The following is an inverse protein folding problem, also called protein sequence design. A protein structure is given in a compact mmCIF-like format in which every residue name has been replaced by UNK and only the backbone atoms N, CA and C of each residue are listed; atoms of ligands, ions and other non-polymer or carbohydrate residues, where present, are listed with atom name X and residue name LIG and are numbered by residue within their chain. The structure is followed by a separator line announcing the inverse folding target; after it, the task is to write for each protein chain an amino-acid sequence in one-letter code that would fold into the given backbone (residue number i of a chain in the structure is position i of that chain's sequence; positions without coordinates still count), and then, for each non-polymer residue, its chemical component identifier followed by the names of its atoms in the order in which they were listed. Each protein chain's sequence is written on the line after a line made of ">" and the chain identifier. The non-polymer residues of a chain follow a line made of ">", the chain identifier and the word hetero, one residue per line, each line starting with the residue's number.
data_IF_399513127257
#
_entry.id   IF_399513127257
#
_cell.length_a   1.000
_cell.length_b   1.000
_cell.length_c   1.000
_cell.angle_alpha   90.00
_cell.angle_beta   90.00
_cell.angle_gamma   90.00
#
_symmetry.space_group_name_H-M   'P 1'
#
loop_
_entity.id
_entity.type
_entity.pdbx_description
1 polymer ?
#
# COMPACT_ATOMS: atom_id res chain seq x y z
N UNK A 1 -2.88 57.43 25.40
CA UNK A 1 -1.56 57.04 24.19
C UNK A 1 -1.95 57.73 22.80
N UNK A 2 -0.79 58.77 22.60
CA UNK A 2 -0.45 59.14 21.16
C UNK A 2 -0.92 57.76 20.15
N UNK A 3 -1.06 57.79 19.00
CA UNK A 3 -1.52 57.42 17.72
C UNK A 3 0.10 55.97 17.49
N UNK A 4 0.92 57.69 17.65
CA UNK A 4 2.12 56.69 18.02
C UNK A 4 2.66 55.71 18.80
N UNK A 5 2.22 55.65 19.83
CA UNK A 5 2.41 54.82 21.21
C UNK A 5 2.05 53.35 21.11
N UNK A 6 0.50 53.17 19.77
CA UNK A 6 0.11 51.99 19.39
C UNK A 6 1.60 51.10 19.02
N UNK A 7 1.74 49.45 18.99
CA UNK A 7 2.45 49.16 18.33
C UNK A 7 1.49 49.12 16.73
N UNK A 8 2.70 49.02 15.80
CA UNK A 8 2.68 49.52 14.28
C UNK A 8 3.37 47.93 13.51
N UNK A 9 2.36 47.56 13.03
CA UNK A 9 2.58 46.49 11.62
C UNK A 9 3.78 47.13 10.62
N UNK A 10 4.49 46.99 10.13
CA UNK A 10 5.13 47.80 8.39
C UNK A 10 4.56 46.77 7.57
N UNK A 11 3.86 46.65 6.63
CA UNK A 11 3.93 46.11 5.27
C UNK A 11 4.78 46.81 3.89
N UNK A 12 5.63 45.86 4.05
CA UNK A 12 6.38 46.17 3.13
C UNK A 12 6.36 45.31 1.39
N UNK A 13 5.55 46.52 0.71
CA UNK A 13 5.42 45.94 -0.54
C UNK A 13 6.26 46.38 -1.83
N UNK A 14 7.49 46.75 -1.76
CA UNK A 14 8.52 47.44 -2.60
C UNK A 14 9.87 46.56 -3.52
N UNK A 15 9.42 46.21 -4.28
CA UNK A 15 10.64 45.51 -5.30
C UNK A 15 10.36 45.92 -6.30
N UNK A 16 9.91 46.69 -7.50
CA UNK A 16 10.24 46.51 -8.69
C UNK A 16 10.70 47.04 -9.17
N UNK A 17 11.37 48.49 -9.04
CA UNK A 17 12.25 48.74 -9.14
C UNK A 17 13.83 48.34 -8.82
N UNK A 18 13.65 47.85 -7.96
CA UNK A 18 14.65 46.92 -7.41
C UNK A 18 14.96 45.54 -8.61
N UNK A 19 14.43 45.02 -8.87
CA UNK A 19 14.53 43.92 -9.78
C UNK A 19 15.17 44.33 -10.78
N UNK A 20 14.95 45.68 -11.41
CA UNK A 20 15.75 46.23 -12.85
C UNK A 20 16.92 46.66 -12.11
N UNK A 21 17.68 46.84 -10.96
CA UNK A 21 19.00 46.93 -10.63
C UNK A 21 19.75 45.79 -10.78
N UNK A 22 21.14 46.26 -10.29
CA UNK A 22 22.18 45.69 -10.01
C UNK A 22 22.88 45.80 -8.55
N UNK A 23 22.53 45.00 -8.22
CA UNK A 23 23.46 45.05 -6.22
C UNK A 23 23.03 43.72 -5.79
N UNK A 24 23.98 43.49 -4.60
CA UNK A 24 23.93 42.17 -3.72
C UNK A 24 22.93 41.84 -2.48
N UNK A 25 23.04 40.87 -2.64
CA UNK A 25 21.62 40.79 -1.29
C UNK A 25 22.59 41.49 0.00
N UNK A 26 23.59 41.56 0.20
CA UNK A 26 24.62 42.69 1.38
C UNK A 26 23.91 43.99 0.84
N UNK A 27 24.10 44.71 -0.25
CA UNK A 27 23.63 46.12 -0.64
C UNK A 27 22.20 45.81 0.00
N UNK A 28 20.72 45.15 -0.24
CA UNK A 28 19.99 45.12 -0.08
C UNK A 28 19.62 45.30 0.96
N UNK A 29 20.00 44.13 2.06
CA UNK A 29 19.94 44.21 3.24
C UNK A 29 20.60 45.29 3.93
N UNK A 30 21.59 46.07 3.69
CA UNK A 30 21.83 47.27 3.75
C UNK A 30 20.61 48.48 4.38
N UNK A 31 19.91 48.37 3.07
CA UNK A 31 19.46 49.59 2.74
C UNK A 31 18.07 49.41 3.38
N UNK A 32 17.84 48.14 3.05
CA UNK A 32 16.38 47.75 4.12
C UNK A 32 16.54 47.67 5.42
N UNK A 33 17.62 47.49 6.41
CA UNK A 33 18.39 47.65 7.50
C UNK A 33 18.10 49.18 7.79
N UNK A 34 18.64 50.16 6.76
CA UNK A 34 18.80 51.40 7.50
C UNK A 34 17.60 52.08 7.30
N UNK A 35 16.38 51.59 6.25
CA UNK A 35 14.97 51.93 6.37
C UNK A 35 14.34 51.79 7.61
N UNK A 36 14.41 50.98 7.81
CA UNK A 36 13.67 49.75 9.02
C UNK A 36 14.14 50.44 10.43
N UNK A 37 15.10 51.10 10.46
CA UNK A 37 15.78 51.90 11.43
C UNK A 37 15.24 53.02 11.75
N UNK A 38 15.08 54.10 10.41
CA UNK A 38 14.53 54.75 10.07
C UNK A 38 13.21 55.19 10.24
N UNK A 39 12.08 54.47 10.03
CA UNK A 39 10.65 54.35 10.49
C UNK A 39 10.81 54.07 11.53
N UNK A 40 11.10 53.25 12.62
CA UNK A 40 11.14 52.78 13.94
C UNK A 40 11.86 54.17 14.65
N UNK A 41 12.60 54.96 14.04
CA UNK A 41 12.51 55.90 14.82
C UNK A 41 11.95 56.73 14.90
N UNK A 42 11.23 57.35 13.35
CA UNK A 42 10.49 58.04 13.25
C UNK A 42 8.72 57.98 14.30
N UNK A 43 8.92 56.37 14.69
CA UNK A 43 7.90 55.91 15.21
C UNK A 43 8.20 56.09 16.83
N UNK A 44 9.34 56.38 16.93
CA UNK A 44 9.97 56.00 18.66
C UNK A 44 9.45 54.53 18.89
N UNK A 45 9.47 53.61 18.11
CA UNK A 45 9.69 52.44 18.73
C UNK A 45 10.83 51.00 18.14
N UNK A 46 10.95 50.10 18.53
CA UNK A 46 11.57 48.86 18.46
C UNK A 46 11.41 47.79 17.48
N UNK A 47 12.13 47.02 17.11
CA UNK A 47 11.88 45.22 16.18
C UNK A 47 10.48 44.86 16.66
N UNK A 48 10.27 44.77 18.28
CA UNK A 48 9.27 44.04 18.86
C UNK A 48 7.76 44.77 18.34
N UNK A 49 7.72 46.36 18.25
CA UNK A 49 6.66 46.82 18.51
C UNK A 49 6.46 47.24 17.06
N UNK A 50 7.00 47.06 15.82
CA UNK A 50 7.29 47.48 15.18
C UNK A 50 7.63 46.15 13.26
N UNK A 51 6.89 45.18 13.99
CA UNK A 51 7.24 44.40 12.75
C UNK A 51 7.09 44.04 11.32
N UNK A 52 7.42 43.49 10.76
CA UNK A 52 7.67 44.04 9.20
C UNK A 52 7.22 42.49 8.24
N UNK A 53 6.39 42.73 7.75
CA UNK A 53 5.72 42.04 6.68
C UNK A 53 6.10 42.00 5.60
N UNK A 54 6.91 41.35 4.91
CA UNK A 54 7.57 41.69 3.70
C UNK A 54 6.64 40.85 2.74
N UNK A 55 6.43 41.72 1.67
CA UNK A 55 5.04 40.65 0.44
C UNK A 55 5.45 41.04 -1.00
N UNK A 56 6.73 40.26 -1.39
CA UNK A 56 7.39 39.77 -2.60
C UNK A 56 6.19 40.43 -3.61
N UNK A 57 6.54 40.85 -4.88
CA UNK A 57 6.13 40.75 -6.49
C UNK A 57 6.96 40.60 -7.14
N UNK A 58 6.55 39.18 -7.99
CA UNK A 58 7.60 38.87 -9.36
C UNK A 58 6.82 39.63 -9.89
N UNK A 59 7.74 40.65 -10.63
CA UNK A 59 7.41 41.46 -12.24
C UNK A 59 7.80 40.64 -13.25
N UNK A 60 7.47 40.46 -14.17
CA UNK A 60 7.60 39.56 -15.58
C UNK A 60 8.99 40.26 -16.30
N UNK A 61 9.00 41.57 -15.42
CA UNK A 61 10.37 42.61 -16.08
C UNK A 61 11.20 42.50 -14.68
N UNK A 62 12.51 43.11 -15.03
CA UNK A 62 13.87 42.71 -14.13
C UNK A 62 13.90 41.37 -13.94
N UNK A 63 15.69 41.48 -13.45
CA UNK A 63 16.52 40.24 -13.19
C UNK A 63 17.24 40.19 -11.87
N UNK A 64 16.76 41.00 -10.96
CA UNK A 64 17.63 41.34 -9.92
C UNK A 64 16.90 40.57 -8.82
N UNK A 65 16.17 39.47 -8.64
CA UNK A 65 15.12 39.07 -8.02
C UNK A 65 15.87 38.14 -6.43
N UNK A 66 17.03 37.47 -7.03
CA UNK A 66 17.53 36.75 -6.28
C UNK A 66 17.93 37.44 -4.97
N UNK A 67 18.89 38.82 -5.22
CA UNK A 67 19.27 39.31 -3.90
C UNK A 67 18.08 39.81 -3.00
N UNK A 68 17.02 40.68 -3.84
CA UNK A 68 16.29 40.78 -2.93
C UNK A 68 15.21 39.85 -1.87
N UNK A 69 14.79 38.56 -2.92
CA UNK A 69 14.62 36.86 -2.31
C UNK A 69 15.66 36.69 -0.84
N UNK A 70 16.52 36.50 -1.43
CA UNK A 70 17.42 35.79 -0.70
C UNK A 70 17.77 37.13 0.98
N UNK A 71 17.46 38.18 0.46
CA UNK A 71 17.45 39.38 1.53
C UNK A 71 16.01 39.42 2.37
N UNK A 72 15.08 39.23 1.55
CA UNK A 72 13.86 39.21 2.77
C UNK A 72 14.13 37.95 3.69
N UNK A 73 14.25 36.55 2.76
CA UNK A 73 14.88 35.68 4.00
C UNK A 73 15.57 35.66 5.25
N UNK A 74 16.56 36.45 4.80
CA UNK A 74 17.47 36.68 6.16
C UNK A 74 17.19 37.37 6.70
N UNK A 75 15.93 38.51 5.93
CA UNK A 75 15.83 39.75 7.86
C UNK A 75 14.44 38.09 8.20
N UNK A 76 13.88 37.85 7.77
CA UNK A 76 12.61 36.50 8.01
C UNK A 76 13.12 35.92 9.05
N UNK A 77 14.54 35.14 8.91
CA UNK A 77 14.90 34.54 9.54
C UNK A 77 15.66 35.11 11.16
N UNK A 78 16.02 36.86 10.57
CA UNK A 78 16.83 37.57 11.62
C UNK A 78 15.68 37.52 12.77
N UNK A 79 15.58 37.13 13.66
CA UNK A 79 14.70 37.71 14.75
C UNK A 79 14.45 38.53 15.96
N UNK A 80 15.76 39.42 15.66
CA UNK A 80 16.05 41.24 15.94
C UNK A 80 15.82 41.75 14.78
N UNK A 81 15.38 41.29 13.98
CA UNK A 81 14.89 42.35 12.80
C UNK A 81 13.30 42.40 12.69
N UNK A 82 12.88 40.91 13.49
CA UNK A 82 11.24 40.98 13.65
C UNK A 82 10.26 41.09 12.23
N UNK A 83 10.64 40.45 11.37
CA UNK A 83 9.82 40.31 10.23
C UNK A 83 9.41 38.77 9.92
N UNK A 84 8.00 38.63 8.50
CA UNK A 84 8.02 37.44 8.41
C UNK A 84 7.77 37.73 6.53
N UNK A 85 7.54 36.81 5.82
CA UNK A 85 7.25 37.02 4.29
C UNK A 85 5.64 36.37 4.44
N UNK A 86 5.06 37.06 3.23
CA UNK A 86 4.01 37.32 2.92
C UNK A 86 3.83 36.67 1.62
N UNK A 87 3.44 35.70 0.70
CA UNK A 87 3.46 35.04 -0.47
C UNK A 87 2.11 35.58 -1.02
N UNK A 88 1.18 36.03 -0.46
CA UNK A 88 -0.14 36.11 -0.65
C UNK A 88 -0.77 36.89 -2.02
N UNK A 89 0.72 38.09 -2.67
CA UNK A 89 0.65 38.46 -3.80
C UNK A 89 0.99 37.64 -5.14
N UNK A 90 1.34 36.73 -4.83
CA UNK A 90 1.86 35.74 -6.02
C UNK A 90 0.65 35.22 -6.93
N UNK A 91 -0.64 35.38 -6.67
CA UNK A 91 -1.84 34.97 -7.29
C UNK A 91 -2.14 35.85 -8.35
N UNK A 92 -1.59 37.57 -7.92
CA UNK A 92 -2.52 38.54 -8.37
C UNK A 92 -2.09 38.37 -10.14
N UNK A 93 -3.56 38.86 -10.46
CA UNK A 93 -3.72 39.01 -11.86
C UNK A 93 -2.52 40.67 -12.24
N UNK A 94 -2.30 41.20 -11.65
CA UNK A 94 -1.06 42.54 -11.97
C UNK A 94 -1.83 42.97 -13.08
N UNK A 95 -3.03 43.43 -13.25
CA UNK A 95 -3.87 44.31 -14.57
C UNK A 95 -4.28 45.49 -14.70
N UNK A 96 -3.43 46.42 -13.55
CA UNK A 96 -3.81 47.71 -13.25
C UNK A 96 -3.59 48.94 -14.39
N UNK A 97 -2.69 48.25 -14.99
CA UNK A 97 -2.64 49.17 -16.25
C UNK A 97 -3.31 48.62 -17.74
N UNK A 98 -4.30 47.78 -17.79
CA UNK A 98 -5.42 47.43 -18.73
C UNK A 98 -4.88 45.79 -19.41
N UNK A 99 -3.89 45.62 -19.08
CA UNK A 99 -3.40 43.74 -19.06
C UNK A 99 -2.81 43.14 -18.04
N UNK A 100 -2.99 41.68 -18.21
CA UNK A 100 -2.67 41.16 -16.68
C UNK A 100 -0.98 41.00 -17.44
N UNK A 101 -0.37 40.67 -16.17
CA UNK A 101 1.08 40.74 -15.75
C UNK A 101 1.81 42.12 -15.99
N UNK A 102 1.19 43.45 -15.81
CA UNK A 102 1.79 44.35 -15.78
C UNK A 102 2.59 44.85 -14.53
N UNK A 103 3.07 46.28 -14.21
CA UNK A 103 3.58 46.91 -13.06
C UNK A 103 2.73 47.07 -12.29
N UNK A 104 1.42 47.30 -12.74
CA UNK A 104 0.23 47.93 -11.47
C UNK A 104 -0.92 46.96 -11.18
N UNK A 105 -0.96 47.33 -10.10
CA UNK A 105 -2.30 46.20 -9.09
C UNK A 105 -3.43 46.54 -9.54
N UNK A 106 -4.62 45.75 -10.35
CA UNK A 106 -5.82 46.42 -10.57
C UNK A 106 -6.65 46.33 -8.91
N UNK A 107 -7.87 47.36 -9.33
CA UNK A 107 -8.63 47.11 -7.69
C UNK A 107 -9.05 45.84 -7.08
N UNK A 108 -9.22 44.77 -8.23
CA UNK A 108 -9.56 43.75 -7.52
C UNK A 108 -8.82 42.91 -6.94
N UNK A 109 -7.27 42.87 -7.35
CA UNK A 109 -6.13 42.07 -7.11
C UNK A 109 -5.89 43.03 -5.59
N UNK A 110 -6.47 44.18 -5.50
CA UNK A 110 -5.65 45.37 -4.53
C UNK A 110 -6.85 44.88 -3.10
N UNK A 111 -7.95 44.46 -3.97
CA UNK A 111 -8.67 43.95 -2.62
C UNK A 111 -8.40 42.51 -2.17
N UNK A 112 -8.51 41.77 -3.02
CA UNK A 112 -7.63 40.44 -3.09
C UNK A 112 -6.72 40.22 -1.71
N UNK A 113 -5.62 41.23 -2.20
CA UNK A 113 -4.65 40.95 -1.63
C UNK A 113 -4.55 41.40 -0.16
N UNK A 114 -5.82 42.67 0.01
CA UNK A 114 -6.26 42.93 1.23
C UNK A 114 -6.33 41.95 2.17
N UNK A 115 -7.23 41.18 1.52
CA UNK A 115 -7.89 40.26 2.35
C UNK A 115 -6.86 39.47 2.92
N UNK A 116 -6.32 38.55 2.28
CA UNK A 116 -4.96 37.65 2.21
C UNK A 116 -3.93 37.97 3.12
N UNK A 117 -3.78 39.30 3.39
CA UNK A 117 -2.81 39.97 4.13
C UNK A 117 -3.63 40.16 5.33
N UNK A 118 -4.33 40.53 5.50
CA UNK A 118 -5.90 40.55 6.97
C UNK A 118 -5.30 39.05 7.92
N UNK A 119 -5.48 38.13 6.90
CA UNK A 119 -5.65 37.13 7.42
C UNK A 119 -4.23 36.48 7.58
N UNK A 120 -3.34 36.24 7.31
CA UNK A 120 -1.55 36.45 7.20
C UNK A 120 -1.36 37.50 8.48
N UNK A 121 -1.73 38.65 8.63
CA UNK A 121 -1.08 39.48 9.43
C UNK A 121 -1.58 39.26 11.30
N UNK A 122 -2.63 38.53 10.98
CA UNK A 122 -3.97 38.64 12.68
C UNK A 122 -2.96 37.87 12.95
N UNK A 123 -2.28 37.00 12.95
CA UNK A 123 -1.41 36.29 13.77
C UNK A 123 -0.41 37.37 14.30
N UNK A 124 0.61 37.80 13.50
CA UNK A 124 1.35 38.64 13.79
C UNK A 124 1.08 39.70 14.64
N UNK A 125 0.02 40.84 14.40
CA UNK A 125 -1.05 41.53 15.14
C UNK A 125 -1.32 41.17 16.55
N UNK A 126 -1.76 39.74 16.63
CA UNK A 126 -2.03 39.31 17.86
C UNK A 126 -1.21 39.83 19.15
N UNK A 127 -0.26 39.42 19.31
CA UNK A 127 0.49 39.57 20.65
C UNK A 127 0.54 41.05 20.96
N UNK A 128 0.83 42.10 19.78
CA UNK A 128 0.61 43.34 19.76
C UNK A 128 -0.57 43.81 20.69
N UNK A 129 -1.78 43.15 19.96
CA UNK A 129 -2.91 44.17 20.51
C UNK A 129 -3.47 43.64 22.45
N UNK A 130 -2.99 42.04 22.50
CA UNK A 130 -2.80 42.09 24.03
C UNK A 130 -1.56 42.93 24.78
N UNK A 131 -0.97 43.75 24.20
CA UNK A 131 -0.04 44.47 25.45
C UNK A 131 1.14 43.50 25.90
N UNK A 132 0.70 41.85 25.74
CA UNK A 132 2.33 40.96 25.90
C UNK A 132 3.72 41.09 24.92
N UNK A 133 4.72 41.44 25.09
CA UNK A 133 6.14 41.67 24.69
C UNK A 133 5.82 40.27 23.71
N UNK A 134 6.23 40.12 22.49
CA UNK A 134 6.56 38.64 22.39
C UNK A 134 7.26 37.86 22.59
N UNK A 135 7.11 37.03 23.37
CA UNK A 135 7.92 35.49 23.77
C UNK A 135 8.42 35.32 22.20
N UNK A 136 9.76 35.65 22.17
CA UNK A 136 9.69 35.03 20.50
C UNK A 136 10.35 33.41 20.73
N UNK A 137 9.19 32.40 20.59
CA UNK A 137 9.39 31.43 20.15
C UNK A 137 9.90 31.48 18.81
N UNK A 138 11.17 30.40 18.76
CA UNK A 138 11.63 29.96 17.65
C UNK A 138 10.77 30.07 16.31
N UNK A 139 11.14 30.50 15.02
CA UNK A 139 10.62 30.54 14.23
C UNK A 139 9.00 29.53 13.75
N UNK A 140 8.70 29.57 13.59
CA UNK A 140 7.40 28.90 13.15
C UNK A 140 7.77 28.55 11.28
N UNK A 141 9.46 27.47 11.32
CA UNK A 141 9.21 26.85 10.23
C UNK A 141 7.98 26.13 9.87
N UNK A 142 7.71 26.10 9.07
CA UNK A 142 6.60 25.84 7.96
C UNK A 142 6.42 24.43 8.50
N UNK A 143 6.17 23.70 9.55
CA UNK A 143 6.16 22.32 9.72
C UNK A 143 6.34 21.34 8.73
N UNK A 144 6.72 20.69 8.14
CA UNK A 144 5.66 19.60 7.28
C UNK A 144 4.83 19.09 8.22
N UNK A 145 3.78 19.19 7.20
CA UNK A 145 2.74 18.73 7.88
C UNK A 145 2.51 17.75 8.27
N UNK A 146 2.07 17.24 9.74
CA UNK A 146 2.20 16.22 10.18
C UNK A 146 1.51 14.71 9.76
N UNK A 147 2.63 14.17 9.19
CA UNK A 147 2.46 12.80 8.21
C UNK A 147 0.46 12.24 8.23
N UNK A 148 0.54 11.96 7.27
CA UNK A 148 -0.83 11.25 7.16
C UNK A 148 -1.19 9.77 7.32
N UNK A 149 -1.87 9.07 7.79
CA UNK A 149 -2.24 7.57 7.67
C UNK A 149 -3.32 7.88 6.74
N UNK A 150 -3.56 7.11 5.80
CA UNK A 150 -4.59 7.36 4.64
C UNK A 150 -4.89 5.79 4.23
N UNK A 151 -6.05 5.52 4.26
CA UNK A 151 -6.49 4.23 3.97
C UNK A 151 -7.66 4.19 2.94
N UNK A 152 -7.34 3.02 1.60
CA UNK A 152 -8.55 2.73 0.04
C UNK A 152 -8.70 1.60 -0.09
N UNK A 153 -9.51 1.45 -0.18
CA UNK A 153 -10.02 0.13 -0.83
C UNK A 153 -10.74 -1.09 0.18
N UNK A 154 -10.72 -2.36 0.02
CA UNK A 154 -11.24 -3.22 0.53
C UNK A 154 -10.73 -5.08 0.38
N UNK A 155 -10.64 -5.63 1.58
CA UNK A 155 -10.07 -6.93 1.00
C UNK A 155 -8.83 -7.57 2.22
N UNK A 156 -8.55 -8.60 2.70
CA UNK A 156 -7.72 -9.06 2.90
C UNK A 156 -5.70 -8.52 3.08
N UNK A 157 -5.69 -8.57 1.76
CA UNK A 157 -4.12 -7.82 1.50
C UNK A 157 -3.75 -6.49 1.67
N UNK A 158 -2.62 -5.95 1.93
CA UNK A 158 -2.58 -4.95 2.57
C UNK A 158 -1.07 -4.22 1.89
N UNK A 159 -1.42 -3.34 0.80
CA UNK A 159 0.03 -2.51 -0.01
C UNK A 159 -0.19 -1.28 0.73
N UNK A 160 0.95 -1.12 1.18
CA UNK A 160 1.58 0.28 2.04
C UNK A 160 2.53 0.82 1.35
N UNK A 161 2.19 2.27 1.04
CA UNK A 161 3.30 2.89 0.45
C UNK A 161 3.62 4.35 1.23
N UNK A 162 4.93 4.44 1.13
CA UNK A 162 5.45 5.72 1.79
C UNK A 162 5.88 6.74 0.56
N UNK A 163 4.92 7.77 1.08
CA UNK A 163 4.86 9.13 0.07
C UNK A 163 5.21 10.17 0.62
N UNK A 164 5.80 11.04 -0.04
CA UNK A 164 6.11 12.18 0.47
C UNK A 164 6.75 13.23 -0.94
N UNK A 165 6.48 14.40 -0.63
CA UNK A 165 6.50 15.75 -1.55
C UNK A 165 7.34 16.62 -1.45
N UNK A 166 8.26 16.71 -2.29
CA UNK A 166 8.58 18.37 -2.47
C UNK A 166 7.15 19.68 -2.89
N UNK A 167 6.95 20.00 -2.10
CA UNK A 167 5.63 21.07 -2.68
C UNK A 167 6.17 22.65 -2.97
N UNK A 168 5.01 22.61 -3.70
CA UNK A 168 5.63 24.05 -4.71
C UNK A 168 3.96 24.88 -5.04
N UNK A 169 3.63 25.90 -5.04
CA UNK A 169 2.45 26.32 -5.53
C UNK A 169 1.16 25.07 -4.90
N UNK A 170 1.26 24.71 -3.76
CA UNK A 170 0.42 23.35 -3.54
C UNK A 170 0.97 22.34 -3.36
N UNK A 171 0.13 21.41 -2.94
CA UNK A 171 0.19 20.02 -2.71
C UNK A 171 0.22 19.34 -3.70
N UNK A 172 1.61 17.93 -4.33
CA UNK A 172 1.37 17.10 -5.01
C UNK A 172 0.39 15.98 -5.04
N UNK A 173 -0.79 16.05 -5.99
CA UNK A 173 -1.70 15.26 -5.81
C UNK A 173 -1.19 13.95 -7.20
N UNK A 174 -2.08 12.74 -6.55
CA UNK A 174 -1.91 11.83 -6.92
C UNK A 174 -3.00 10.34 -7.48
N UNK A 175 -2.80 9.84 -7.86
CA UNK A 175 -4.05 8.17 -8.21
C UNK A 175 -2.28 7.09 -8.15
N UNK A 176 -3.57 6.21 -7.04
CA UNK A 176 -2.70 4.65 -7.08
C UNK A 176 -3.47 3.67 -7.82
N UNK A 177 -3.50 3.11 -9.12
CA UNK A 177 -3.52 1.87 -9.36
C UNK A 177 -3.17 0.15 -9.03
N UNK A 178 -3.92 -0.78 -8.96
CA UNK A 178 -3.22 -1.86 -9.10
C UNK A 178 -3.86 -2.79 -10.37
N UNK A 179 -3.03 -3.61 -11.15
CA UNK A 179 -3.33 -3.93 -12.23
C UNK A 179 -4.24 -2.87 -13.29
N UNK A 180 -4.06 -2.27 -13.39
CA UNK A 180 -4.56 -0.62 -14.29
C UNK A 180 -6.06 -0.17 -13.88
N UNK A 181 -6.57 -0.64 -12.46
CA UNK A 181 -7.12 -0.65 -11.24
C UNK A 181 -7.46 0.38 -10.29
N UNK A 182 -7.57 1.75 -10.15
CA UNK A 182 -7.65 2.49 -9.85
C UNK A 182 -8.20 1.90 -8.50
N UNK A 183 -7.72 2.06 -7.25
CA UNK A 183 -7.95 1.90 -5.71
C UNK A 183 -8.09 3.09 -5.05
N UNK A 184 -9.26 3.71 -4.46
CA UNK A 184 -9.29 4.69 -3.73
C UNK A 184 -9.53 5.63 -4.92
N UNK A 185 -9.50 7.17 -4.29
CA UNK A 185 -9.77 8.28 -5.02
C UNK A 185 -8.31 9.26 -5.92
N UNK A 186 -8.58 10.24 -5.83
CA UNK A 186 -7.39 11.02 -5.73
C UNK A 186 -6.62 11.54 -4.31
N UNK A 187 -5.62 11.07 -4.19
CA UNK A 187 -4.66 11.46 -2.75
C UNK A 187 -3.91 12.56 -2.96
N UNK A 188 -3.71 13.27 -1.97
CA UNK A 188 -2.85 14.63 -1.84
C UNK A 188 -1.93 14.12 -0.34
N UNK A 189 -0.73 14.49 -1.04
CA UNK A 189 0.84 14.34 -0.57
C UNK A 189 1.25 15.76 0.86
N UNK A 190 0.92 14.99 1.82
CA UNK A 190 1.38 15.90 2.78
C UNK A 190 2.67 16.29 3.83
N UNK A 191 3.68 14.77 3.94
CA UNK A 191 4.72 14.87 4.31
C UNK A 191 5.70 15.01 3.03
N UNK A 192 6.92 16.13 4.08
CA UNK A 192 7.55 16.83 2.92
C UNK A 192 9.02 16.12 2.94
N UNK A 193 9.96 15.63 1.17
CA UNK A 193 10.84 14.59 1.44
C UNK A 193 12.35 15.50 2.07
N UNK A 194 12.13 16.74 1.96
CA UNK A 194 13.15 17.00 3.13
C UNK A 194 13.26 16.95 4.62
N UNK A 195 11.41 16.56 5.07
CA UNK A 195 11.81 16.31 6.70
C UNK A 195 11.88 14.52 6.82
N UNK A 196 12.49 13.68 5.83
CA UNK A 196 12.51 12.50 6.11
C UNK A 196 11.55 11.91 6.58
N UNK A 197 10.25 12.56 6.66
CA UNK A 197 8.76 11.86 6.85
C UNK A 197 8.34 11.44 5.91
N UNK A 198 6.94 10.62 6.11
CA UNK A 198 6.83 10.22 5.19
C UNK A 198 4.77 9.92 5.37
N UNK A 199 4.00 10.21 4.34
CA UNK A 199 2.94 9.75 4.95
C UNK A 199 2.62 8.08 4.58
N UNK A 200 1.62 8.01 5.13
CA UNK A 200 0.98 6.18 4.90
C UNK A 200 0.25 5.70 4.37
N UNK A 201 -0.01 5.54 3.05
CA UNK A 201 -1.20 5.16 2.22
C UNK A 201 -1.28 3.64 2.42
N UNK A 202 -2.00 2.96 2.71
CA UNK A 202 -2.41 1.58 3.02
C UNK A 202 -3.64 1.18 1.83
N UNK A 203 -3.44 0.33 0.84
CA UNK A 203 -4.49 0.44 0.00
C UNK A 203 -4.49 -1.32 0.05
N UNK A 204 -6.00 -1.68 0.59
CA UNK A 204 -6.74 -2.89 0.60
C UNK A 204 -7.34 -3.61 -0.56
N UNK A 205 -7.28 -4.62 -0.82
CA UNK A 205 -7.06 -5.76 -1.77
C UNK A 205 -7.21 -7.22 -1.63
N UNK A 206 -8.18 -7.73 -2.27
CA UNK A 206 -8.32 -9.23 -2.30
C UNK A 206 -7.48 -9.52 -3.74
N UNK A 207 -6.18 -9.40 -3.84
CA UNK A 207 -4.88 -9.88 -5.06
C UNK A 207 -5.31 -11.12 -5.14
N UNK A 208 -5.61 -12.08 -6.47
CA UNK A 208 -5.07 -13.48 -6.72
C UNK A 208 -3.55 -13.44 -6.24
N UNK A 209 -2.84 -14.83 -5.91
CA UNK A 209 -1.48 -15.33 -6.01
C UNK A 209 -1.19 -14.92 -7.51
N UNK A 210 0.19 -14.75 -7.38
CA UNK A 210 0.85 -14.09 -8.95
C UNK A 210 1.38 -12.83 -8.66
N UNK A 211 1.97 -12.36 -9.89
CA UNK A 211 2.68 -10.70 -10.00
C UNK A 211 1.61 -9.92 -10.14
N UNK A 212 1.84 -8.36 -9.58
CA UNK A 212 0.57 -7.66 -10.04
C UNK A 212 1.72 -6.17 -9.73
N UNK A 213 0.86 -5.38 -11.31
CA UNK A 213 1.65 -4.19 -11.51
C UNK A 213 0.84 -3.06 -10.81
N UNK A 214 1.75 -2.21 -9.47
CA UNK A 214 1.12 -1.10 -9.54
C UNK A 214 1.56 0.34 -9.64
N UNK A 215 1.34 1.30 -10.01
CA UNK A 215 1.30 2.28 -11.04
C UNK A 215 0.38 3.78 -10.06
N UNK A 216 1.51 4.56 -9.62
CA UNK A 216 1.52 5.74 -8.82
C UNK A 216 1.69 6.89 -10.09
N UNK A 217 0.71 7.68 -10.13
CA UNK A 217 0.20 8.57 -11.34
C UNK A 217 0.39 10.17 -10.16
N UNK A 218 1.69 10.61 -10.92
CA UNK A 218 1.42 12.12 -10.44
C UNK A 218 0.90 13.18 -11.54
N UNK A 219 0.05 13.97 -10.69
CA UNK A 219 -1.24 14.45 -11.59
C UNK A 219 -1.04 15.75 -11.90
N UNK A 220 -0.37 16.85 -11.14
CA UNK A 220 0.27 18.06 -11.11
C UNK A 220 1.19 18.23 -10.94
N UNK A 221 2.17 17.82 -11.89
CA UNK A 221 3.42 18.75 -11.62
C UNK A 221 3.44 20.12 -11.91
N UNK A 222 4.48 20.94 -10.95
CA UNK A 222 4.52 22.49 -11.32
C UNK A 222 5.65 23.04 -11.13
N UNK A 223 6.35 23.10 -12.60
CA UNK A 223 8.29 23.79 -12.15
C UNK A 223 8.53 25.21 -11.98
N UNK A 224 8.49 25.52 -11.38
CA UNK A 224 9.30 27.21 -11.54
C UNK A 224 10.71 27.75 -12.33
N UNK A 225 11.33 26.71 -12.24
CA UNK A 225 12.65 27.31 -12.85
C UNK A 225 13.78 26.94 -12.44
N UNK A 226 13.47 26.18 -11.00
CA UNK A 226 14.29 25.77 -10.05
C UNK A 226 13.99 24.32 -9.04
N UNK A 227 15.30 23.87 -8.78
CA UNK A 227 14.52 22.46 -7.74
C UNK A 227 13.87 22.89 -6.34
N UNK A 228 13.91 24.20 -5.94
CA UNK A 228 13.40 24.89 -4.61
C UNK A 228 11.97 25.36 -5.37
N UNK A 229 11.71 25.80 -6.32
CA UNK A 229 10.29 25.71 -6.72
C UNK A 229 9.78 24.58 -7.73
N UNK A 230 10.07 23.23 -7.60
CA UNK A 230 9.73 21.96 -7.84
C UNK A 230 8.23 21.56 -7.37
N UNK A 231 7.43 20.74 -8.20
CA UNK A 231 6.38 20.20 -7.18
C UNK A 231 6.51 18.56 -7.45
N UNK A 232 7.44 18.11 -6.61
CA UNK A 232 7.45 16.79 -7.46
C UNK A 232 6.95 15.63 -6.30
N UNK A 233 6.41 14.48 -6.48
CA UNK A 233 6.19 13.34 -5.65
C UNK A 233 6.94 12.10 -5.67
N UNK A 234 6.95 11.63 -4.32
CA UNK A 234 8.37 10.84 -3.85
C UNK A 234 7.36 9.54 -3.48
N UNK A 235 8.07 8.36 -4.23
CA UNK A 235 7.55 6.97 -3.25
C UNK A 235 8.87 6.81 -2.65
N UNK A 236 8.95 6.77 -1.31
CA UNK A 236 10.34 6.46 -0.45
C UNK A 236 10.65 4.26 -0.53
N UNK A 237 9.25 4.11 -0.46
CA UNK A 237 9.03 2.61 -1.05
C UNK A 237 7.51 2.52 -0.72
N UNK A 238 7.77 0.94 -0.70
CA UNK A 238 6.12 -0.13 -0.53
C UNK A 238 6.62 -1.27 0.23
N UNK A 239 5.73 -1.69 1.19
CA UNK A 239 5.44 -3.09 1.63
C UNK A 239 4.07 -3.42 1.15
N UNK A 240 3.98 -4.98 0.88
CA UNK A 240 2.99 -5.82 1.06
C UNK A 240 2.96 -6.38 1.51
N UNK A 241 1.65 -7.06 2.27
CA UNK A 241 1.55 -7.58 3.64
C UNK A 241 2.96 -7.73 4.66
N UNK A 242 3.18 -6.45 4.60
CA UNK A 242 4.30 -6.20 5.84
C UNK A 242 5.52 -6.65 5.61
N UNK A 243 5.95 -7.26 4.16
CA UNK A 243 6.90 -7.35 3.65
C UNK A 243 7.25 -6.39 2.44
N UNK A 244 8.43 -5.51 3.06
CA UNK A 244 9.10 -4.96 2.01
C UNK A 244 9.17 -5.15 0.63
N UNK A 245 8.97 -4.43 -0.43
CA UNK A 245 8.67 -4.53 -1.98
C UNK A 245 10.40 -3.48 -2.85
N UNK A 246 11.12 -4.63 -3.43
CA UNK A 246 12.14 -4.15 -3.87
C UNK A 246 11.93 -3.69 -5.14
N UNK A 247 12.63 -1.83 -5.47
CA UNK A 247 12.17 -1.11 -6.54
C UNK A 247 10.96 -0.01 -6.55
N UNK A 248 10.48 0.28 -5.25
CA UNK A 248 9.31 0.29 -4.64
C UNK A 248 9.74 2.04 -4.86
N UNK A 249 11.06 2.31 -4.58
CA UNK A 249 11.04 3.79 -4.15
C UNK A 249 11.47 4.33 -5.92
N UNK A 250 10.84 5.80 -6.14
CA UNK A 250 10.56 6.53 -7.25
C UNK A 250 10.67 7.99 -7.11
N UNK A 251 10.89 8.75 -7.69
CA UNK A 251 10.54 10.36 -8.08
C UNK A 251 10.13 10.38 -9.20
N UNK A 252 8.93 10.96 -8.64
CA UNK A 252 7.93 11.65 -10.33
C UNK A 252 8.45 13.14 -10.22
N UNK A 253 8.95 13.41 -10.70
CA UNK A 253 9.47 15.05 -11.07
C UNK A 253 8.95 15.86 -12.04
N UNK A 254 7.55 14.78 -12.86
CA UNK A 254 7.03 15.16 -13.91
C UNK A 254 5.77 14.54 -13.57
N UNK A 255 4.93 15.11 -14.62
CA UNK A 255 3.31 14.42 -13.96
C UNK A 255 3.27 13.34 -15.09
N UNK A 256 2.48 12.19 -14.66
CA UNK A 256 2.72 10.67 -15.08
C UNK A 256 3.27 9.43 -14.18
N UNK A 257 3.32 8.40 -15.24
CA UNK A 257 2.94 7.13 -14.08
C UNK A 257 4.60 6.31 -14.02
N UNK A 258 4.53 6.48 -12.69
CA UNK A 258 6.15 5.17 -12.09
C UNK A 258 4.88 4.03 -11.94
N UNK A 259 5.99 2.94 -11.98
CA UNK A 259 5.11 1.49 -11.68
C UNK A 259 6.49 0.29 -10.75
N UNK A 260 5.94 -0.28 -10.08
CA UNK A 260 6.69 -1.13 -9.47
C UNK A 260 5.46 -2.44 -9.22
N UNK A 261 6.09 -3.89 -9.21
CA UNK A 261 5.66 -4.78 -8.79
C UNK A 261 5.47 -5.18 -7.37
N UNK A 262 4.74 -6.11 -7.28
CA UNK A 262 4.70 -7.13 -5.66
C UNK A 262 4.37 -8.53 -6.29
N UNK A 263 4.54 -9.76 -5.45
CA UNK A 263 3.93 -10.79 -5.81
C UNK A 263 3.24 -10.89 -4.28
N UNK A 264 1.58 -11.67 -4.72
CA UNK A 264 1.17 -12.08 -4.05
C UNK A 264 1.05 -13.82 -3.54
N UNK A 265 1.89 -13.93 -2.44
CA UNK A 265 2.20 -15.75 -2.79
C UNK A 265 1.15 -16.74 -2.71
N UNK A 266 0.96 -17.54 -3.33
CA UNK A 266 0.12 -18.55 -3.11
C UNK A 266 -0.24 -18.69 -1.71
N UNK A 267 -1.86 -19.12 -1.18
CA UNK A 267 -2.12 -19.35 0.00
C UNK A 267 -1.19 -20.29 0.59
N UNK A 268 -0.35 -20.06 1.56
CA UNK A 268 0.66 -20.75 1.90
C UNK A 268 -0.22 -22.37 2.51
N UNK A 269 -0.06 -23.73 1.65
CA UNK A 269 -0.38 -24.88 1.76
C UNK A 269 -0.26 -25.28 3.15
N UNK A 270 -0.67 -25.00 3.98
CA UNK A 270 -0.63 -25.86 4.81
C UNK A 270 -0.21 -27.58 5.10
N UNK A 271 1.29 -27.27 5.85
CA UNK A 271 1.68 -29.04 5.55
C UNK A 271 1.00 -30.23 5.68
N UNK A 272 1.46 -31.27 4.92
CA UNK A 272 0.27 -32.66 4.74
C UNK A 272 -0.57 -32.99 5.95
N UNK A 273 -1.87 -33.02 5.23
CA UNK A 273 -2.70 -33.30 6.59
C UNK A 273 -3.19 -35.02 6.03
N UNK A 274 -3.79 -34.92 7.46
CA UNK A 274 -4.37 -36.58 7.58
C UNK A 274 -5.88 -36.66 7.35
N UNK A 275 -6.73 -36.96 6.64
CA UNK A 275 -8.46 -36.54 6.76
C UNK A 275 -8.31 -38.20 6.29
N UNK A 276 -9.75 -38.16 6.77
CA UNK A 276 -10.74 -39.55 6.68
C UNK A 276 -11.77 -39.34 6.60
N UNK A 277 -12.75 -40.34 5.44
CA UNK A 277 -14.53 -40.07 5.27
C UNK A 277 -14.55 -40.95 4.79
N UNK A 278 -16.35 -41.16 4.89
CA UNK A 278 -16.96 -42.70 4.60
C UNK A 278 -17.27 -43.62 6.06
N UNK A 279 -17.91 -44.76 5.48
CA UNK A 279 -17.72 -45.28 6.84
C UNK A 279 -17.53 -46.93 6.71
N UNK A 280 -17.23 -47.66 7.34
CA UNK A 280 -17.21 -49.49 7.13
C UNK A 280 -15.79 -50.00 7.41
N UNK A 281 -15.88 -51.54 7.06
CA UNK A 281 -14.11 -51.70 7.82
C UNK A 281 -13.28 -51.63 6.76
N UNK A 282 -13.38 -51.40 5.31
CA UNK A 282 -12.48 -51.90 4.63
C UNK A 282 -11.46 -49.99 4.15
N UNK A 283 -10.71 -50.22 3.71
CA UNK A 283 -9.89 -48.65 3.71
C UNK A 283 -9.11 -48.63 2.44
N UNK A 284 -9.41 -47.60 1.74
CA UNK A 284 -8.90 -47.36 0.54
C UNK A 284 -7.83 -45.92 1.45
N UNK A 285 -6.83 -45.63 1.29
CA UNK A 285 -6.14 -44.98 1.83
C UNK A 285 -5.16 -44.24 -0.03
N UNK A 286 -5.91 -43.06 -0.15
CA UNK A 286 -4.53 -41.89 -1.29
C UNK A 286 -3.94 -41.30 -0.46
N UNK A 287 -2.37 -40.91 -1.58
CA UNK A 287 -1.49 -40.56 -1.13
C UNK A 287 -1.53 -39.14 -2.29
N UNK A 288 -2.12 -37.65 -1.85
CA UNK A 288 -2.47 -36.69 -2.93
C UNK A 288 -1.62 -35.78 -2.88
N UNK A 289 -0.84 -34.81 -3.76
CA UNK A 289 -0.53 -33.65 -3.07
C UNK A 289 -0.59 -32.73 -4.64
N UNK A 290 -0.08 -31.55 -4.86
CA UNK A 290 -0.55 -30.53 -5.24
C UNK A 290 0.62 -29.54 -6.12
N UNK A 291 0.21 -29.13 -7.43
CA UNK A 291 1.10 -27.85 -7.56
C UNK A 291 0.11 -26.54 -7.45
N UNK A 292 0.29 -25.29 -6.56
CA UNK A 292 -0.16 -24.86 -6.37
C UNK A 292 -0.38 -23.47 -6.68
N UNK A 293 -1.57 -22.80 -7.79
CA UNK A 293 -1.48 -21.47 -8.46
C UNK A 293 -2.71 -20.83 -7.99
N UNK A 294 -3.09 -19.71 -7.85
CA UNK A 294 -3.88 -18.95 -7.80
C UNK A 294 -4.83 -19.46 -6.21
N UNK A 295 -4.48 -20.50 -5.54
CA UNK A 295 -5.47 -21.18 -4.66
C UNK A 295 -5.02 -22.54 -4.76
N UNK A 296 -5.60 -23.20 -3.82
CA UNK A 296 -5.28 -24.90 -3.57
C UNK A 296 -6.05 -25.83 -4.44
N UNK A 297 -5.43 -27.14 -5.39
CA UNK A 297 -6.35 -28.07 -6.16
C UNK A 297 -7.80 -28.23 -5.00
N UNK A 298 -8.91 -28.91 -5.68
CA UNK A 298 -10.23 -29.30 -5.07
C UNK A 298 -10.44 -30.36 -5.89
N UNK A 299 -10.75 -31.78 -5.30
CA UNK A 299 -11.05 -32.55 -5.92
C UNK A 299 -12.23 -33.45 -4.97
N UNK A 300 -12.71 -34.39 -5.86
CA UNK A 300 -13.41 -35.61 -5.22
C UNK A 300 -12.67 -36.54 -5.73
N UNK A 301 -13.61 -37.99 -5.09
CA UNK A 301 -13.23 -39.20 -4.98
C UNK A 301 -14.40 -40.01 -5.47
N UNK A 302 -14.59 -41.31 -6.20
CA UNK A 302 -16.14 -41.50 -6.24
C UNK A 302 -15.06 -43.24 -5.83
N UNK A 303 -15.86 -44.26 -5.40
CA UNK A 303 -15.92 -45.42 -5.75
C UNK A 303 -17.32 -45.96 -6.15
N UNK A 304 -16.78 -47.10 -7.45
CA UNK A 304 -18.34 -47.51 -8.73
C UNK A 304 -18.62 -46.37 -8.69
N UNK A 305 -18.18 -45.04 -8.94
CA UNK A 305 -19.34 -44.13 -9.63
C UNK A 305 -20.46 -43.18 -7.99
N UNK A 306 -19.89 -43.76 -6.86
CA UNK A 306 -20.18 -43.14 -5.71
C UNK A 306 -19.50 -42.24 -4.93
N UNK A 307 -19.63 -41.04 -4.98
CA UNK A 307 -18.60 -40.34 -4.16
C UNK A 307 -18.28 -40.70 -2.44
N UNK A 308 -17.71 -40.53 -2.11
CA UNK A 308 -17.06 -40.81 -0.77
C UNK A 308 -16.58 -39.64 -0.35
N UNK A 309 -17.19 -38.84 0.86
CA UNK A 309 -16.88 -38.02 1.05
C UNK A 309 -17.48 -36.37 0.62
N UNK A 310 -16.91 -35.49 0.94
CA UNK A 310 -17.20 -34.09 -0.11
C UNK A 310 -16.11 -33.74 -1.25
N UNK A 311 -16.14 -32.60 -1.11
CA UNK A 311 -15.07 -31.76 -1.49
C UNK A 311 -14.29 -31.73 -0.80
N UNK A 312 -12.76 -32.53 -1.36
CA UNK A 312 -11.58 -32.11 -0.47
C UNK A 312 -10.67 -30.90 -0.99
N UNK A 313 -9.56 -31.01 -0.51
CA UNK A 313 -8.57 -29.42 -0.50
C UNK A 313 -7.34 -29.96 -0.47
N UNK A 314 -6.48 -30.30 -1.56
CA UNK A 314 -5.32 -30.46 -1.35
C UNK A 314 -4.30 -29.45 -0.92
N UNK A 315 -2.91 -29.84 -0.02
CA UNK A 315 -2.26 -28.93 1.00
C UNK A 315 -0.60 -29.68 0.70
N UNK A 316 -0.90 -31.00 0.77
CA UNK A 316 1.09 -31.03 0.24
C UNK A 316 1.51 -30.52 -1.04
N UNK A 317 2.63 -30.05 -0.81
CA UNK A 317 3.59 -29.90 -1.83
C UNK A 317 4.01 -30.53 -2.89
N UNK A 318 3.66 -30.96 -3.87
CA UNK A 318 4.21 -32.19 -4.87
C UNK A 318 5.89 -31.69 -5.02
N UNK A 319 6.24 -30.45 -5.71
CA UNK A 319 7.78 -30.37 -5.79
C UNK A 319 8.83 -30.78 -4.26
N UNK A 320 7.71 -30.48 -2.99
CA UNK A 320 8.36 -31.22 -1.92
C UNK A 320 8.80 -32.33 -1.63
N UNK A 321 7.78 -33.32 -2.17
CA UNK A 321 7.93 -34.67 -2.54
C UNK A 321 7.25 -35.21 -0.84
N UNK A 322 5.75 -34.69 -0.90
CA UNK A 322 4.49 -34.07 0.36
C UNK A 322 3.67 -35.02 -0.40
N UNK A 323 2.77 -35.51 0.84
CA UNK A 323 1.89 -35.94 -0.14
C UNK A 323 0.77 -35.75 1.71
N UNK A 324 -0.52 -35.49 1.46
CA UNK A 324 -1.74 -35.28 2.08
C UNK A 324 -2.11 -36.93 1.81
N UNK A 325 -2.73 -37.55 3.20
CA UNK A 325 -3.49 -38.55 3.33
C UNK A 325 -4.82 -39.12 3.47
N UNK A 326 -5.38 -39.26 2.53
CA UNK A 326 -6.89 -38.99 2.43
C UNK A 326 -7.38 -40.83 3.26
N UNK A 327 -7.75 -41.35 4.00
CA UNK A 327 -8.54 -42.63 3.78
C UNK A 327 -9.74 -42.44 3.45
N UNK A 328 -10.20 -43.23 2.98
CA UNK A 328 -12.01 -43.37 2.28
C UNK A 328 -12.30 -44.63 3.33
N UNK A 329 -12.98 -44.56 3.84
CA UNK A 329 -13.96 -46.13 4.77
C UNK A 329 -14.91 -46.18 3.75
N UNK A 330 -15.13 -47.87 3.73
CA UNK A 330 -16.43 -47.93 2.98
C UNK A 330 -16.98 -49.69 3.07
N UNK A 331 -17.83 -50.17 3.24
CA UNK A 331 -17.92 -51.69 2.81
C UNK A 331 -18.19 -52.19 1.49
N UNK A 332 -17.14 -52.08 0.88
CA UNK A 332 -16.97 -53.21 -0.52
C UNK A 332 -17.19 -54.17 -0.88
N UNK A 333 -18.38 -55.01 -1.54
CA UNK A 333 -18.03 -56.28 -1.45
C UNK A 333 -17.14 -57.34 -1.93
N UNK A 334 -17.08 -58.25 -1.91
CA UNK A 334 -16.10 -59.05 -2.93
C UNK A 334 -16.16 -58.86 -4.58
N UNK A 335 -14.83 -58.61 -5.13
CA UNK A 335 -14.65 -57.93 -6.41
C UNK A 335 -13.85 -56.62 -7.02
N UNK A 336 -13.79 -56.64 -8.14
CA UNK A 336 -13.24 -55.47 -8.53
C UNK A 336 -13.97 -54.09 -8.47
N UNK A 337 -13.40 -52.88 -8.33
CA UNK A 337 -14.10 -51.59 -8.33
C UNK A 337 -13.12 -50.58 -8.49
N UNK A 338 -13.94 -49.68 -8.93
CA UNK A 338 -13.44 -48.76 -10.05
C UNK A 338 -13.39 -47.25 -8.91
N UNK A 339 -12.34 -46.46 -8.96
CA UNK A 339 -11.98 -45.19 -8.42
C UNK A 339 -11.69 -44.32 -9.35
N UNK A 340 -12.62 -43.47 -8.99
CA UNK A 340 -11.94 -42.26 -9.62
C UNK A 340 -11.59 -40.97 -9.20
N UNK A 341 -10.87 -39.82 -9.20
CA UNK A 341 -10.25 -38.88 -8.64
C UNK A 341 -10.60 -37.65 -9.45
N UNK A 342 -11.79 -36.77 -9.33
CA UNK A 342 -12.15 -35.62 -10.16
C UNK A 342 -11.15 -34.34 -9.37
N UNK A 343 -10.67 -33.74 -10.63
CA UNK A 343 -9.69 -32.85 -10.09
C UNK A 343 -10.67 -31.60 -10.59
N UNK A 344 -10.95 -30.83 -10.01
CA UNK A 344 -12.24 -29.86 -10.71
C UNK A 344 -11.87 -28.34 -10.35
N UNK A 345 -11.12 -27.59 -10.17
CA UNK A 345 -10.54 -26.70 -10.40
C UNK A 345 -9.38 -26.19 -10.98
N UNK A 346 -9.54 -26.49 -12.14
CA UNK A 346 -7.89 -26.12 -13.04
C UNK A 346 -7.66 -25.05 -13.42
N UNK A 347 -6.64 -24.48 -13.09
CA UNK A 347 -5.83 -22.98 -13.19
C UNK A 347 -4.42 -22.81 -14.20
N UNK A 348 -4.43 -22.80 -15.45
CA UNK A 348 -3.33 -22.38 -16.08
C UNK A 348 -3.13 -20.97 -16.59
N UNK A 349 -1.67 -19.84 -15.93
CA UNK A 349 -0.87 -18.69 -16.06
C UNK A 349 0.21 -19.06 -17.31
N UNK A 350 0.17 -19.59 -18.43
CA UNK A 350 0.84 -19.72 -19.23
C UNK A 350 2.50 -20.47 -19.25
N UNK A 351 2.57 -20.51 -17.95
CA UNK A 351 3.67 -21.84 -17.61
C UNK A 351 3.52 -22.52 -16.72
N UNK A 352 4.76 -24.04 -15.75
CA UNK A 352 4.60 -24.40 -15.75
C UNK A 352 4.07 -24.13 -14.23
N UNK A 353 5.24 -22.99 -14.26
CA UNK A 353 5.83 -22.21 -12.59
C UNK A 353 3.97 -21.65 -11.67
N UNK A 354 3.16 -21.34 -13.05
CA UNK A 354 2.16 -20.64 -12.88
C UNK A 354 0.54 -21.70 -13.13
N UNK A 355 0.64 -22.72 -12.79
CA UNK A 355 -0.25 -24.06 -13.45
C UNK A 355 -0.73 -24.70 -12.08
N UNK A 356 -1.71 -24.86 -11.71
CA UNK A 356 -2.66 -25.28 -10.70
C UNK A 356 -2.66 -26.99 -10.93
N UNK A 357 -1.88 -28.09 -10.90
CA UNK A 357 -2.22 -29.52 -10.87
C UNK A 357 -2.40 -30.09 -10.00
N UNK A 358 -2.96 -31.84 -9.48
CA UNK A 358 -3.48 -32.31 -8.80
C UNK A 358 -2.24 -33.63 -9.16
N UNK A 359 -2.28 -34.45 -8.23
CA UNK A 359 -1.26 -35.44 -8.16
C UNK A 359 -1.95 -36.41 -7.23
N UNK A 360 -2.31 -37.70 -7.62
CA UNK A 360 -1.98 -39.46 -7.24
C UNK A 360 -1.08 -39.64 -7.03
N UNK A 361 -0.31 -39.60 -5.93
CA UNK A 361 1.25 -40.01 -5.75
C UNK A 361 1.50 -40.94 -5.45
N UNK A 362 -0.24 -42.09 -5.08
CA UNK A 362 -0.51 -43.73 -4.65
C UNK A 362 -1.28 -43.63 -4.21
N UNK A 363 -1.80 -45.04 -3.81
CA UNK A 363 -2.86 -45.55 -3.07
C UNK A 363 -2.29 -47.24 -2.41
N UNK A 364 -3.42 -47.50 -1.32
CA UNK A 364 -3.11 -48.90 -0.74
C UNK A 364 -4.48 -48.82 -0.29
N UNK A 365 -4.74 -50.13 -0.45
CA UNK A 365 -6.31 -50.91 -0.43
C UNK A 365 -6.05 -51.85 0.50
N UNK A 366 -6.18 -51.61 2.07
CA UNK A 366 -6.47 -52.80 3.73
C UNK A 366 -5.16 -52.82 3.77
N UNK A 367 -4.23 -51.77 3.35
CA UNK A 367 -2.66 -51.70 3.55
C UNK A 367 -1.72 -52.23 2.52
N UNK A 368 -2.65 -53.39 1.44
CA UNK A 368 -1.68 -53.33 0.00
C UNK A 368 -1.83 -52.58 -0.92
N UNK A 369 -0.53 -52.43 -1.52
CA UNK A 369 -0.58 -51.37 -2.53
C UNK A 369 -1.54 -51.80 -4.28
N UNK A 370 -1.99 -50.44 -4.56
CA UNK A 370 -2.80 -50.62 -5.69
C UNK A 370 -1.82 -50.08 -6.69
N UNK A 371 -1.83 -51.10 -7.61
CA UNK A 371 -1.00 -50.85 -9.02
C UNK A 371 -1.40 -49.68 -9.82
N UNK A 372 -0.96 -48.98 -10.47
CA UNK A 372 -1.47 -48.19 -11.51
C UNK A 372 -2.11 -47.05 -10.69
N UNK A 373 -2.06 -46.60 -9.22
CA UNK A 373 -2.92 -45.48 -8.70
C UNK A 373 -2.18 -44.10 -8.62
N UNK A 374 -1.04 -43.65 -9.14
CA UNK A 374 -0.12 -43.28 -9.01
C UNK A 374 -0.50 -42.30 -10.79
N UNK A 375 -0.78 -40.95 -10.76
CA UNK A 375 -1.28 -40.27 -11.86
C UNK A 375 -1.32 -38.90 -11.52
N UNK A 376 -0.78 -38.03 -12.60
CA UNK A 376 -1.22 -36.49 -12.55
C UNK A 376 -1.99 -36.11 -13.09
N UNK A 377 -3.15 -35.19 -13.03
CA UNK A 377 -3.94 -34.56 -13.14
C UNK A 377 -4.10 -33.02 -13.88
N UNK A 378 -3.36 -32.91 -14.80
CA UNK A 378 -2.88 -31.53 -15.29
C UNK A 378 -3.75 -30.72 -15.70
N UNK A 379 -5.16 -31.36 -15.64
CA UNK A 379 -5.91 -29.87 -16.07
C UNK A 379 -7.90 -30.75 -15.34
N UNK A 380 -8.16 -30.24 -15.60
CA UNK A 380 -10.06 -30.33 -14.49
C UNK A 380 -10.33 -31.82 -15.53
N UNK A 381 -11.07 -32.97 -14.76
CA UNK A 381 -11.04 -34.12 -15.26
C UNK A 381 -10.70 -35.51 -14.54
N UNK A 382 -11.61 -36.65 -14.62
CA UNK A 382 -11.38 -37.83 -13.78
C UNK A 382 -9.93 -38.19 -14.30
N UNK A 383 -9.25 -38.64 -13.30
CA UNK A 383 -8.11 -39.87 -13.34
C UNK A 383 -8.93 -40.91 -12.70
N UNK A 384 -8.86 -42.50 -13.10
CA UNK A 384 -9.46 -43.49 -12.22
C UNK A 384 -7.98 -45.26 -12.30
N UNK A 385 -8.48 -45.72 -11.47
CA UNK A 385 -7.46 -47.04 -11.28
C UNK A 385 -8.60 -47.78 -10.29
N UNK A 386 -8.11 -49.32 -10.34
CA UNK A 386 -9.29 -50.43 -9.59
C UNK A 386 -8.44 -50.50 -8.07
N UNK A 387 -9.05 -51.45 -7.28
CA UNK A 387 -8.53 -52.04 -6.38
C UNK A 387 -9.59 -53.29 -6.11
N UNK A 388 -9.17 -54.49 -5.94
CA UNK A 388 -9.71 -55.63 -5.41
C UNK A 388 -10.26 -56.01 -4.30
N UNK A 389 -11.15 -55.99 -3.72
CA UNK A 389 -11.65 -56.40 -2.47
C UNK A 389 -11.60 -58.12 -2.22
N UNK A 390 -11.12 -58.69 -1.74
CA UNK A 390 -10.81 -60.37 -1.72
C UNK A 390 -12.10 -60.93 -0.85
N UNK A 391 -12.74 -62.43 -1.78
CA UNK A 391 -13.96 -62.49 -0.95
C UNK A 391 -13.98 -63.04 0.50
N UNK A 392 -14.40 -63.14 1.30
CA UNK A 392 -14.17 -63.70 2.66
C UNK A 392 -14.18 -64.67 2.78
N UNK A 393 -13.15 -65.43 3.63
CA UNK A 393 -12.53 -66.58 4.20
C UNK A 393 -13.58 -67.81 4.22
N UNK A 394 -13.85 -68.49 3.24
CA UNK A 394 -14.72 -69.66 3.62
C UNK A 394 -15.28 -69.96 4.80
N UNK A 395 -16.04 -70.03 5.77
CA UNK A 395 -16.07 -70.13 7.20
C UNK A 395 -15.65 -71.73 7.34
N UNK A 396 -14.94 -71.90 8.06
CA UNK A 396 -14.59 -73.41 8.32
C UNK A 396 -16.10 -73.84 8.81
N UNK A 397 -16.57 -75.14 8.05
CA UNK A 397 -17.96 -75.62 9.00
C UNK A 397 -17.40 -75.91 10.15
N UNK A 398 -18.43 -75.33 11.14
CA UNK A 398 -18.62 -76.04 12.55
C UNK A 398 -17.99 -77.47 12.67
N UNK A 399 -17.10 -77.82 13.81
CA UNK A 399 -16.90 -79.29 14.15
C UNK A 399 -18.23 -79.80 14.53
N UNK A 400 -18.30 -80.23 13.66
CA UNK A 400 -19.66 -81.92 14.27
C UNK A 400 -19.18 -82.50 15.33
N UNK A 401 -19.99 -82.38 16.11
CA UNK A 401 -19.95 -83.29 17.63
C UNK A 401 -20.52 -84.45 17.28
N UNK A 402 -20.06 -85.63 16.85
CA UNK A 402 -20.56 -86.78 17.12
C UNK A 402 -20.39 -87.38 18.35
N UNK A 403 -21.25 -87.64 18.97
CA UNK A 403 -21.19 -88.50 20.60
C UNK A 403 -21.98 -89.78 20.23
N UNK A 404 -21.22 -90.43 20.57
CA UNK A 404 -21.03 -92.38 20.97
C UNK A 404 -21.46 -92.76 21.92
N UNK A 405 -22.49 -93.24 21.96
CA UNK A 405 -22.71 -94.05 23.21
C UNK A 405 -23.93 -93.44 24.30
N UNK A 406 -24.23 -94.22 25.02
CA UNK A 406 -25.66 -94.17 25.46
C UNK A 406 -25.27 -94.31 27.63
N UNK A 407 -24.55 -94.60 27.91
CA UNK A 407 -23.75 -94.74 29.11
C UNK A 407 -22.77 -93.20 29.73
N UNK A 408 -22.42 -93.33 30.89
CA UNK A 408 -21.88 -91.76 31.50
C UNK A 408 -20.85 -91.76 31.12
N UNK A 409 -19.92 -93.10 30.67
CA UNK A 409 -18.88 -92.68 29.82
C UNK A 409 -19.09 -92.18 28.42
N UNK A 410 -18.61 -91.03 27.99
CA UNK A 410 -19.43 -90.52 26.29
C UNK A 410 -17.42 -90.40 25.82
N UNK A 411 -17.51 -91.09 23.91
CA UNK A 411 -16.56 -90.70 23.40
C UNK A 411 -16.81 -89.22 22.41
N UNK A 412 -16.07 -88.00 22.79
CA UNK A 412 -16.48 -87.02 22.15
C UNK A 412 -15.54 -86.79 20.62
N UNK A 413 -16.19 -87.41 19.59
CA UNK A 413 -14.93 -87.34 18.35
C UNK A 413 -15.37 -85.79 17.72
N UNK A 414 -13.90 -84.97 17.86
CA UNK A 414 -14.11 -83.71 16.98
C UNK A 414 -13.54 -84.38 15.76
N UNK A 415 -14.34 -84.07 15.18
CA UNK A 415 -13.57 -84.26 13.27
C UNK A 415 -13.91 -83.15 12.83
N UNK A 416 -12.17 -82.51 12.33
CA UNK A 416 -12.36 -81.66 11.13
C UNK A 416 -12.20 -81.87 10.02
N UNK A 417 -12.65 -81.51 8.68
CA UNK A 417 -11.88 -81.86 7.47
C UNK A 417 -10.27 -81.73 7.40
#
# INVERSE_FOLDING_TARGET
>A
ADIKDNPTATVWMHNEYDQQGSFSTEDWLREVRADADMVRDALGQEAATTPYTFVPIRYPYGGNWTPIGDGMATLDADASFNAEISWAAQSLTMDGDGWANSSHMGNADAVKLGGDLAASMAETLRPLANGSAPVVGEPAVVQPPAPVELSAGSGSDSLVLKILQDAYQGSAQYTVSVDGVQVGGTFTASAWHSAGQSDTLTLKGDWAAGAHQVSVDFLNDAWGGSASTDRNLHVDGAAYNGQAVAGAAASLETTGAKGFAFTEAAPATSGPVSITAGSGSDSLVLKVSQDAYQGPAQYTVSVDGVQVGGTFTASASHAAGQSDTLTLKGNWAAGAHQVSVEFLNDAYGGSAATDRNLHVDGATYNGAAVAGAAAPLMSAGAKGFSFTEAAPAPTAPDPVSITAGSGPDALVLKVSQ
#
